data_IF_458541891174
#
_entry.id   IF_458541891174
#
_cell.length_a   1.000
_cell.length_b   1.000
_cell.length_c   1.000
_cell.angle_alpha   90.00
_cell.angle_beta   90.00
_cell.angle_gamma   90.00
#
_symmetry.space_group_name_H-M   'P 1'
#
loop_
_entity.id
_entity.type
_entity.pdbx_description
1 polymer ?
#
# COMPACT_ATOMS: atom_id res chain seq x y z
N UNK A 1 -8.82 -0.62 -13.12
CA UNK A 1 -9.10 -2.54 -13.08
C UNK A 1 -9.81 -2.81 -11.45
N UNK A 2 -10.93 -3.19 -11.29
CA UNK A 2 -10.82 -3.63 -9.90
C UNK A 2 -11.26 -4.92 -10.13
N UNK A 3 -10.63 -5.96 -9.21
CA UNK A 3 -11.14 -7.42 -9.22
C UNK A 3 -11.60 -8.06 -7.60
N UNK A 4 -12.69 -8.43 -8.76
CA UNK A 4 -13.73 -9.19 -7.48
C UNK A 4 -14.98 -8.27 -7.43
N UNK A 5 -15.06 -7.28 -8.48
CA UNK A 5 -16.59 -6.82 -8.25
C UNK A 5 -17.60 -8.21 -8.48
N UNK A 6 -18.88 -7.69 -7.68
CA UNK A 6 -20.00 -8.68 -7.36
C UNK A 6 -21.01 -7.39 -7.01
N UNK A 7 -21.90 -7.54 -8.33
CA UNK A 7 -23.69 -7.05 -8.25
C UNK A 7 -23.36 -5.89 -7.98
N UNK A 8 -22.07 -4.56 -8.77
CA UNK A 8 -21.93 -3.49 -8.24
C UNK A 8 -21.13 -3.04 -7.09
N UNK A 9 -21.52 -3.96 -6.46
CA UNK A 9 -20.43 -3.86 -5.41
C UNK A 9 -18.54 -3.64 -5.98
N UNK A 10 -17.69 -2.47 -5.46
CA UNK A 10 -16.02 -2.57 -5.78
C UNK A 10 -15.79 -3.70 -5.18
N UNK A 11 -15.10 -4.87 -5.68
CA UNK A 11 -14.03 -5.70 -5.04
C UNK A 11 -13.16 -4.72 -4.75
N UNK A 12 -11.96 -5.48 -4.01
CA UNK A 12 -11.25 -5.05 -3.19
C UNK A 12 -9.73 -4.12 -4.22
N UNK A 13 -9.18 -3.42 -3.62
CA UNK A 13 -8.17 -3.08 -4.04
C UNK A 13 -6.84 -3.87 -3.62
N UNK A 14 -6.07 -4.21 -4.91
CA UNK A 14 -4.76 -4.61 -4.64
C UNK A 14 -3.65 -3.70 -4.22
N UNK A 15 -2.91 -3.54 -3.54
CA UNK A 15 -2.02 -2.60 -3.05
C UNK A 15 -0.33 -3.40 -3.03
N UNK A 16 0.26 -3.04 -4.38
CA UNK A 16 1.73 -3.32 -4.45
C UNK A 16 2.90 -2.46 -3.72
N UNK A 17 3.42 -3.14 -3.15
CA UNK A 17 4.75 -2.16 -2.30
C UNK A 17 6.13 -2.94 -2.97
N UNK A 18 6.74 -2.22 -3.70
CA UNK A 18 8.15 -3.12 -4.35
C UNK A 18 9.33 -1.74 -4.06
N UNK A 19 10.38 -2.67 -3.82
CA UNK A 19 11.87 -2.25 -3.15
C UNK A 19 12.31 -2.06 -4.49
N UNK A 20 13.09 -1.02 -5.55
CA UNK A 20 13.44 -0.50 -6.30
C UNK A 20 14.96 -1.22 -6.60
N UNK A 21 15.86 -1.63 -5.76
CA UNK A 21 16.88 -2.31 -6.10
C UNK A 21 16.65 -4.02 -5.95
N UNK A 22 16.23 -4.18 -5.03
CA UNK A 22 16.12 -6.07 -4.96
C UNK A 22 15.02 -6.61 -5.45
N UNK A 23 13.51 -5.49 -6.30
CA UNK A 23 12.89 -6.12 -6.35
C UNK A 23 11.67 -6.68 -5.55
N UNK A 24 12.29 -6.44 -4.50
CA UNK A 24 11.00 -7.03 -3.49
C UNK A 24 10.13 -6.80 -3.12
N UNK A 25 8.68 -7.69 -3.15
CA UNK A 25 7.47 -7.02 -3.46
C UNK A 25 6.72 -7.85 -1.91
N UNK A 26 5.77 -6.42 -1.89
CA UNK A 26 4.82 -7.64 -0.69
C UNK A 26 3.13 -6.36 -1.48
N UNK A 27 2.96 -7.51 -1.70
CA UNK A 27 1.14 -7.70 -2.35
C UNK A 27 -0.02 -8.10 -0.92
N UNK A 28 -0.62 -6.64 -1.07
CA UNK A 28 -2.00 -7.14 -0.04
C UNK A 28 -3.19 -6.23 -0.55
N UNK A 29 -4.46 -6.22 -0.18
CA UNK A 29 -5.62 -5.87 -0.62
C UNK A 29 -6.51 -5.31 0.71
N UNK A 30 -6.82 -4.22 -0.09
CA UNK A 30 -7.46 -3.20 1.23
C UNK A 30 -9.40 -3.05 0.35
N UNK A 31 -9.89 -3.37 1.23
CA UNK A 31 -11.37 -2.81 1.01
C UNK A 31 -11.96 -1.83 0.29
N UNK A 32 -11.01 -0.51 0.16
CA UNK A 32 -10.97 0.97 -0.28
C UNK A 32 -9.53 1.30 -0.16
N UNK A 33 -9.46 2.38 -0.98
CA UNK A 33 -7.98 3.16 -1.17
C UNK A 33 -8.75 4.57 0.06
N UNK A 34 -8.40 4.55 1.23
CA UNK A 34 -9.11 5.38 2.24
C UNK A 34 -7.68 5.50 3.42
N UNK A 35 -7.73 6.42 3.96
CA UNK A 35 -6.78 6.53 5.29
C UNK A 35 -6.93 5.29 5.94
N UNK A 36 -8.15 5.28 6.52
CA UNK A 36 -8.54 4.12 7.54
C UNK A 36 -8.32 2.90 7.03
N UNK A 37 -8.52 2.50 5.26
CA UNK A 37 -8.34 1.00 5.30
C UNK A 37 -6.56 1.07 4.53
N UNK A 38 -5.82 2.28 4.81
CA UNK A 38 -4.68 1.80 3.79
C UNK A 38 -3.71 1.53 5.27
N UNK A 39 -4.10 2.49 6.40
CA UNK A 39 -3.11 3.10 7.22
C UNK A 39 -2.52 1.41 8.10
N UNK A 40 -3.63 0.98 8.50
CA UNK A 40 -3.48 -0.90 8.96
C UNK A 40 -2.46 -1.47 7.87
N UNK A 41 -2.28 -1.03 6.95
CA UNK A 41 -2.05 -2.41 5.90
C UNK A 41 -0.28 -1.96 5.35
N UNK A 42 -0.01 -0.64 5.42
CA UNK A 42 0.89 -0.12 5.35
C UNK A 42 2.02 -0.89 6.62
N UNK A 43 1.37 -0.30 8.12
CA UNK A 43 1.75 -0.95 9.05
C UNK A 43 2.58 -2.46 8.73
N UNK A 44 1.81 -3.21 8.52
CA UNK A 44 1.82 -4.20 8.55
C UNK A 44 3.14 -4.71 7.70
N UNK A 45 2.72 -4.19 6.70
CA UNK A 45 4.27 -4.26 5.10
C UNK A 45 5.51 -3.81 5.48
N UNK A 46 5.65 -2.53 6.83
CA UNK A 46 6.73 -2.39 7.12
C UNK A 46 7.56 -3.22 8.16
N UNK A 47 6.65 -3.81 8.54
CA UNK A 47 7.20 -5.09 9.73
C UNK A 47 7.25 -5.93 8.99
N UNK A 48 7.34 -6.00 7.49
CA UNK A 48 7.37 -7.62 7.00
C UNK A 48 8.92 -7.15 5.94
N UNK A 49 8.99 -5.92 5.91
CA UNK A 49 10.09 -5.18 4.90
C UNK A 49 11.70 -5.86 5.88
N UNK A 50 12.41 -6.89 5.14
CA UNK A 50 13.69 -7.37 5.56
C UNK A 50 14.51 -6.81 5.56
N UNK A 51 14.95 -5.00 5.13
CA UNK A 51 15.96 -4.42 5.28
C UNK A 51 15.80 -2.97 5.56
N UNK A 52 16.75 -2.02 5.54
CA UNK A 52 16.10 -0.68 6.55
C UNK A 52 15.65 0.06 5.07
N UNK A 53 14.24 0.92 5.58
CA UNK A 53 13.41 1.40 4.74
C UNK A 53 14.01 2.66 5.36
N UNK A 54 14.57 3.17 3.55
CA UNK A 54 15.41 4.73 3.59
C UNK A 54 14.19 5.98 3.03
N UNK A 55 12.81 5.20 2.85
CA UNK A 55 11.90 6.55 2.25
C UNK A 55 10.64 5.34 1.53
N UNK A 56 9.71 6.13 1.45
CA UNK A 56 8.96 5.70 0.45
C UNK A 56 7.73 6.51 -0.19
N UNK A 57 7.48 6.06 -1.47
CA UNK A 57 6.86 7.24 -2.65
C UNK A 57 5.27 6.41 -3.22
N UNK A 58 4.37 6.63 -3.04
CA UNK A 58 2.98 6.39 -3.52
C UNK A 58 2.62 6.78 -5.10
N UNK A 59 2.95 6.19 -6.22
CA UNK A 59 2.50 6.58 -7.44
C UNK A 59 1.47 7.06 -7.74
N UNK A 60 0.26 7.05 -6.94
CA UNK A 60 -1.42 7.12 -6.80
C UNK A 60 -1.78 8.16 -6.26
N UNK A 61 -1.22 8.59 -4.84
CA UNK A 61 -1.41 9.52 -3.77
C UNK A 61 -1.36 10.70 -4.53
N UNK A 62 -3.06 10.83 -4.98
CA UNK A 62 -3.49 12.47 -4.91
C UNK A 62 -3.55 12.91 -3.39
N UNK A 63 -3.51 12.21 -2.53
CA UNK A 63 -3.89 12.31 -1.40
C UNK A 63 -3.20 11.92 0.13
N UNK A 64 -2.28 13.14 -0.18
CA UNK A 64 -1.38 13.41 1.13
C UNK A 64 0.20 12.32 0.88
N UNK A 65 1.26 12.67 1.75
CA UNK A 65 1.76 14.40 2.14
C UNK A 65 3.27 13.84 2.52
N UNK A 66 4.07 14.77 2.11
CA UNK A 66 5.95 14.94 2.52
C UNK A 66 5.39 15.18 3.91
N UNK A 67 5.42 14.12 4.84
CA UNK A 67 5.49 13.86 6.26
C UNK A 67 6.41 12.30 6.69
N UNK A 68 6.93 12.38 7.42
CA UNK A 68 8.04 11.48 8.27
C UNK A 68 6.71 9.92 7.95
N UNK A 69 6.76 8.90 7.33
CA UNK A 69 5.59 7.88 7.46
C UNK A 69 6.51 6.83 8.83
N UNK A 70 7.91 6.71 9.11
CA UNK A 70 8.51 6.29 9.93
C UNK A 70 9.47 7.45 10.84
N UNK A 71 9.34 7.19 12.18
CA UNK A 71 11.10 7.60 12.95
C UNK A 71 11.81 7.50 12.97
#
# INVERSE_FOLDING_TARGET
>A
MHRGDQDGQKGVYPIDAVDEITQFEIVCTVEKISEQSLMPALKQMMTIIPFILLGFHSDNGSEYINNQVAD
#
